data_IF_550810149062
#
_entry.id   IF_550810149062
#
_cell.length_a   1.000
_cell.length_b   1.000
_cell.length_c   1.000
_cell.angle_alpha   90.00
_cell.angle_beta   90.00
_cell.angle_gamma   90.00
#
_symmetry.space_group_name_H-M   'P 1'
#
loop_
_entity.id
_entity.type
_entity.pdbx_description
1 polymer ?
#
# COMPACT_ATOMS: atom_id res chain seq x y z
N UNK A 1 37.48 -10.16 -22.43
CA UNK A 1 36.45 -11.42 -21.94
C UNK A 1 36.63 -12.07 -20.86
N UNK A 2 36.18 -11.58 -19.31
CA UNK A 2 35.75 -12.12 -18.05
C UNK A 2 34.93 -13.10 -18.44
N UNK A 3 35.17 -14.69 -18.37
CA UNK A 3 34.22 -15.25 -18.05
C UNK A 3 34.09 -15.12 -16.34
N UNK A 4 32.48 -14.82 -16.19
CA UNK A 4 32.01 -14.57 -15.12
C UNK A 4 32.63 -16.28 -14.25
N UNK A 5 32.91 -15.57 -13.29
CA UNK A 5 32.65 -17.02 -12.30
C UNK A 5 31.31 -17.09 -11.15
N UNK A 6 31.70 -18.46 -10.86
CA UNK A 6 30.47 -18.51 -10.11
C UNK A 6 30.10 -17.60 -8.48
N UNK A 7 31.70 -17.36 -8.08
CA UNK A 7 31.71 -16.50 -7.04
C UNK A 7 31.13 -14.95 -7.44
N UNK A 8 31.51 -14.36 -8.52
CA UNK A 8 31.46 -13.30 -8.96
C UNK A 8 29.84 -13.36 -9.04
N UNK A 9 29.13 -14.54 -9.67
CA UNK A 9 27.73 -14.24 -10.32
C UNK A 9 26.85 -14.39 -9.22
N UNK A 10 27.30 -15.18 -8.24
CA UNK A 10 26.88 -15.43 -6.47
C UNK A 10 27.01 -13.88 -5.92
N UNK A 11 27.96 -13.19 -5.96
CA UNK A 11 28.30 -11.89 -5.29
C UNK A 11 27.26 -10.85 -5.75
N UNK A 12 27.30 -10.83 -7.28
CA UNK A 12 26.70 -9.66 -8.17
C UNK A 12 25.12 -10.21 -7.21
N UNK A 13 24.12 -11.45 -7.20
CA UNK A 13 23.09 -11.82 -6.99
C UNK A 13 22.91 -11.65 -5.67
N UNK A 14 23.87 -11.52 -5.10
CA UNK A 14 23.48 -11.57 -3.45
C UNK A 14 23.76 -10.33 -2.92
N UNK A 15 24.25 -9.17 -4.02
CA UNK A 15 24.45 -7.91 -3.93
C UNK A 15 22.77 -7.59 -4.27
N UNK A 16 22.48 -7.61 -5.74
CA UNK A 16 21.30 -7.14 -6.05
C UNK A 16 20.06 -7.26 -5.32
N UNK A 17 19.89 -8.80 -4.79
CA UNK A 17 19.28 -9.28 -3.65
C UNK A 17 18.83 -8.39 -2.43
N UNK A 18 20.00 -8.27 -1.68
CA UNK A 18 20.55 -7.55 -0.58
C UNK A 18 20.14 -5.86 -0.75
N UNK A 19 20.54 -5.23 -1.69
CA UNK A 19 19.46 -3.92 -1.56
C UNK A 19 18.33 -4.10 -2.49
N UNK A 20 17.37 -4.69 -2.91
CA UNK A 20 16.08 -4.79 -2.90
C UNK A 20 15.68 -4.96 -1.87
N UNK A 21 16.26 -5.76 -1.06
CA UNK A 21 15.67 -6.36 0.49
C UNK A 21 15.69 -5.30 1.58
N UNK A 22 16.70 -4.10 1.33
CA UNK A 22 17.00 -3.12 2.19
C UNK A 22 15.48 -2.01 1.69
N UNK A 23 15.19 -1.88 1.00
CA UNK A 23 14.79 -0.80 0.13
C UNK A 23 13.23 -1.15 0.46
N UNK A 24 12.97 -2.80 0.77
CA UNK A 24 11.83 -3.48 0.86
C UNK A 24 11.81 -3.43 2.65
N UNK A 25 12.58 -3.30 3.18
CA UNK A 25 12.73 -3.60 4.55
C UNK A 25 11.98 -2.14 5.07
N UNK A 26 12.21 -1.40 4.31
CA UNK A 26 11.63 0.36 4.72
C UNK A 26 10.41 0.80 4.35
N UNK A 27 9.87 -0.25 2.95
CA UNK A 27 8.78 0.17 2.91
C UNK A 27 7.52 -0.91 3.77
N UNK A 28 8.36 -1.70 4.05
CA UNK A 28 7.30 -2.94 4.63
C UNK A 28 7.38 -2.32 6.19
N UNK A 29 8.34 -1.62 6.47
CA UNK A 29 8.23 -0.78 7.94
C UNK A 29 7.03 0.24 8.21
N UNK A 30 6.81 0.92 6.63
CA UNK A 30 6.22 1.81 6.47
C UNK A 30 4.82 1.66 6.31
N UNK A 31 4.55 0.25 6.32
CA UNK A 31 3.08 -0.24 5.95
C UNK A 31 2.74 -0.02 4.26
N UNK A 32 3.75 -0.32 3.45
CA UNK A 32 3.48 -0.23 2.44
C UNK A 32 2.98 -1.10 1.35
N UNK A 33 2.14 -0.84 0.25
CA UNK A 33 1.74 -2.05 -0.70
C UNK A 33 3.04 -3.39 -1.09
N UNK A 34 4.14 -2.40 -1.75
CA UNK A 34 5.17 -3.17 -1.98
C UNK A 34 6.45 -3.28 -1.02
N UNK A 35 6.37 -4.61 -0.06
CA UNK A 35 7.06 -4.45 1.18
C UNK A 35 8.66 -5.24 0.65
N UNK A 36 9.26 -6.23 1.77
CA UNK A 36 10.44 -6.67 1.58
C UNK A 36 10.42 -7.51 0.44
N UNK A 37 9.81 -9.00 0.56
CA UNK A 37 9.54 -9.44 -0.25
C UNK A 37 9.70 -9.30 -1.79
N UNK A 38 8.51 -8.43 -2.35
CA UNK A 38 7.92 -7.90 -3.41
C UNK A 38 9.32 -7.35 -3.70
N UNK A 39 10.23 -6.18 -3.42
CA UNK A 39 11.51 -5.31 -3.85
C UNK A 39 12.37 -6.27 -3.67
N UNK A 40 12.66 -7.47 -2.65
CA UNK A 40 13.78 -8.66 -3.07
C UNK A 40 13.62 -9.28 -4.50
N UNK A 41 12.69 -9.75 -5.26
CA UNK A 41 12.34 -10.58 -5.96
C UNK A 41 12.48 -9.62 -7.25
N UNK A 42 11.86 -8.84 -7.01
CA UNK A 42 12.14 -7.33 -8.31
C UNK A 42 13.60 -7.37 -9.08
N UNK A 43 14.59 -7.02 -7.96
CA UNK A 43 15.55 -6.72 -7.84
C UNK A 43 16.50 -8.00 -8.11
N UNK A 44 16.19 -9.17 -7.31
CA UNK A 44 16.65 -10.25 -8.06
C UNK A 44 16.71 -10.73 -8.99
N UNK A 45 15.39 -10.43 -9.89
CA UNK A 45 14.92 -10.94 -10.89
C UNK A 45 15.48 -10.28 -12.33
N UNK A 46 15.53 -8.79 -12.24
CA UNK A 46 16.49 -7.77 -12.74
C UNK A 46 17.89 -8.12 -13.05
N UNK A 47 18.36 -8.78 -12.01
CA UNK A 47 19.60 -9.11 -11.53
C UNK A 47 20.16 -10.44 -12.13
N UNK A 48 19.36 -11.54 -12.56
CA UNK A 48 19.04 -12.68 -12.79
C UNK A 48 19.18 -12.65 -14.84
N UNK A 49 18.09 -11.84 -15.82
CA UNK A 49 18.34 -11.24 -16.49
C UNK A 49 19.39 -10.65 -17.09
N UNK A 50 19.95 -10.13 -16.31
CA UNK A 50 21.05 -9.55 -17.20
C UNK A 50 22.53 -10.14 -16.60
N UNK A 51 22.72 -11.02 -15.76
CA UNK A 51 23.67 -12.06 -15.59
C UNK A 51 23.54 -13.05 -16.51
N UNK A 52 22.36 -13.56 -16.58
CA UNK A 52 22.22 -14.39 -17.80
C UNK A 52 22.71 -14.13 -19.39
N UNK A 53 22.57 -12.79 -19.90
CA UNK A 53 22.95 -12.22 -21.03
C UNK A 53 24.74 -12.31 -21.03
N UNK A 54 25.08 -11.56 -19.77
CA UNK A 54 26.70 -11.77 -19.55
C UNK A 54 27.19 -13.05 -19.18
N UNK A 55 26.38 -14.36 -18.94
CA UNK A 55 26.73 -15.63 -18.69
C UNK A 55 27.11 -16.21 -20.28
N UNK A 56 25.56 -15.93 -21.39
CA UNK A 56 25.58 -16.27 -23.02
C UNK A 56 26.32 -15.43 -23.73
N UNK A 57 27.63 -14.86 -22.82
CA UNK A 57 28.24 -13.47 -23.59
C UNK A 57 27.74 -13.04 -25.02
N UNK A 58 26.37 -12.37 -24.76
CA UNK A 58 25.35 -11.81 -25.75
C UNK A 58 26.33 -10.19 -25.55
N UNK A 59 26.64 -9.85 -26.87
CA UNK A 59 27.21 -8.27 -27.23
C UNK A 59 26.37 -7.59 -26.62
N UNK A 60 24.85 -7.48 -26.36
CA UNK A 60 24.13 -6.61 -26.04
C UNK A 60 23.62 -6.47 -24.45
N UNK A 61 24.14 -6.53 -23.16
CA UNK A 61 23.59 -6.64 -22.29
C UNK A 61 22.80 -5.52 -21.98
N UNK A 62 22.99 -4.62 -22.54
CA UNK A 62 22.00 -3.00 -22.37
C UNK A 62 20.66 -3.28 -22.67
N UNK A 63 20.28 -4.19 -24.28
CA UNK A 63 18.97 -4.77 -24.65
C UNK A 63 18.51 -5.39 -23.60
N UNK A 64 18.75 -6.26 -22.63
CA UNK A 64 18.24 -6.88 -21.89
C UNK A 64 18.14 -6.38 -20.85
N UNK A 65 18.51 -5.35 -20.31
CA UNK A 65 18.31 -4.03 -19.61
C UNK A 65 17.41 -3.53 -19.94
N UNK A 66 17.20 -3.05 -21.09
CA UNK A 66 15.61 -2.16 -21.47
C UNK A 66 14.58 -3.60 -21.62
N UNK A 67 14.58 -4.16 -21.85
CA UNK A 67 13.54 -5.70 -21.69
C UNK A 67 12.98 -5.45 -20.36
N UNK A 68 13.76 -5.25 -18.69
CA UNK A 68 13.80 -5.16 -18.00
C UNK A 68 13.06 -3.70 -17.55
N UNK A 69 13.62 -3.16 -18.15
CA UNK A 69 12.96 -1.52 -17.70
C UNK A 69 11.13 -1.35 -18.61
N UNK A 70 11.20 -2.00 -19.40
CA UNK A 70 9.78 -2.75 -20.45
C UNK A 70 9.00 -3.51 -19.35
N UNK A 71 9.65 -4.66 -18.83
CA UNK A 71 8.82 -5.66 -17.90
C UNK A 71 8.65 -4.97 -16.62
N UNK A 72 9.04 -4.11 -16.03
CA UNK A 72 8.86 -3.41 -14.68
C UNK A 72 7.53 -2.28 -15.40
N UNK A 73 7.36 -1.84 -16.56
CA UNK A 73 6.23 -0.94 -16.65
C UNK A 73 5.15 -1.27 -16.84
N UNK A 74 5.00 -3.19 -17.13
CA UNK A 74 3.81 -4.06 -16.95
C UNK A 74 3.15 -4.54 -15.81
N UNK A 75 4.46 -4.74 -14.89
CA UNK A 75 4.12 -4.81 -13.26
C UNK A 75 3.48 -3.45 -12.60
N UNK A 76 4.02 -2.17 -12.91
CA UNK A 76 3.66 -0.89 -12.53
C UNK A 76 2.59 -0.86 -12.64
N UNK A 77 1.69 -0.93 -13.97
CA UNK A 77 0.56 -1.03 -14.38
C UNK A 77 -0.73 -1.66 -13.63
N UNK A 78 -0.17 -2.97 -13.06
CA UNK A 78 -0.75 -3.66 -12.26
C UNK A 78 -1.19 -3.79 -10.92
N UNK A 79 -0.12 -2.82 -10.23
CA UNK A 79 0.17 -2.49 -8.65
C UNK A 79 -0.62 -0.79 -8.82
N UNK A 80 -0.94 -0.04 -10.01
CA UNK A 80 -1.28 1.37 -10.02
C UNK A 80 -2.77 1.07 -9.83
N UNK A 81 -3.74 1.35 -8.98
CA UNK A 81 -5.13 1.36 -8.64
C UNK A 81 -5.89 2.66 -8.90
N UNK A 82 -6.91 2.56 -10.08
CA UNK A 82 -7.53 4.03 -9.76
C UNK A 82 -9.01 3.16 -8.83
N UNK A 83 -9.81 4.23 -7.67
CA UNK A 83 -10.72 4.06 -7.47
C UNK A 83 -11.63 5.12 -7.29
N UNK A 84 -12.29 5.64 -8.69
CA UNK A 84 -13.37 7.09 -8.58
C UNK A 84 -12.09 7.61 -9.09
N UNK A 85 -12.51 9.01 -8.02
CA UNK A 85 -10.69 10.11 -8.63
C UNK A 85 -9.47 10.22 -7.97
N UNK A 86 -9.73 9.08 -7.08
CA UNK A 86 -8.22 8.54 -6.40
C UNK A 86 -7.05 7.78 -7.35
N UNK A 87 -5.85 7.90 -7.50
CA UNK A 87 -4.93 6.71 -7.88
C UNK A 87 -4.44 6.50 -6.77
N UNK A 88 -4.02 5.02 -6.58
CA UNK A 88 -2.93 4.41 -5.48
C UNK A 88 -2.37 4.00 -5.92
N UNK A 89 -1.11 3.16 -5.54
CA UNK A 89 -0.21 2.51 -5.78
C UNK A 89 1.01 3.16 -6.68
N UNK A 90 1.43 4.96 -7.14
CA UNK A 90 2.19 5.00 -8.10
C UNK A 90 2.99 5.12 -7.66
N UNK A 91 3.15 5.32 -6.26
CA UNK A 91 4.81 5.69 -5.70
C UNK A 91 5.16 4.21 -5.21
N UNK A 92 4.51 3.02 -5.26
CA UNK A 92 4.53 1.89 -5.18
C UNK A 92 5.54 1.41 -7.05
N UNK A 93 4.66 1.55 -7.55
CA UNK A 93 5.31 1.35 -9.14
C UNK A 93 7.03 2.13 -9.15
N UNK A 94 6.90 3.33 -8.73
CA UNK A 94 7.90 3.75 -8.94
C UNK A 94 9.01 3.52 -7.90
N UNK A 95 8.84 2.91 -6.99
CA UNK A 95 9.77 2.07 -6.09
C UNK A 95 10.10 1.04 -6.85
N UNK A 96 9.14 0.27 -7.31
CA UNK A 96 9.68 -1.09 -7.84
C UNK A 96 10.51 -0.88 -9.42
N UNK A 97 10.22 0.08 -10.40
CA UNK A 97 10.94 0.47 -11.37
C UNK A 97 12.26 0.69 -10.63
N UNK A 98 12.46 1.48 -9.67
CA UNK A 98 13.81 1.82 -8.78
C UNK A 98 14.38 0.56 -8.50
N UNK A 99 13.86 -0.30 -8.05
CA UNK A 99 14.47 -1.84 -7.45
C UNK A 99 14.88 -2.41 -8.31
N UNK A 100 14.12 -2.45 -9.47
CA UNK A 100 14.83 -3.18 -11.03
C UNK A 100 16.14 -2.49 -11.06
N UNK A 101 16.41 -1.64 -11.32
CA UNK A 101 17.42 -0.65 -11.49
C UNK A 101 18.53 -0.94 -10.98
N UNK A 102 18.27 -1.22 -9.35
CA UNK A 102 19.52 -1.52 -8.22
C UNK A 102 19.85 -3.14 -8.53
N UNK A 103 19.44 -3.80 -9.06
CA UNK A 103 18.75 -5.09 -10.11
C UNK A 103 20.16 -5.14 -10.85
N UNK A 104 19.70 -4.05 -11.88
CA UNK A 104 20.16 -4.16 -13.37
C UNK A 104 22.37 -3.69 -12.84
N UNK A 105 22.24 -2.55 -11.73
CA UNK A 105 23.55 -1.96 -12.01
C UNK A 105 24.60 -3.12 -11.03
N UNK A 106 24.03 -3.90 -9.99
CA UNK A 106 24.40 -5.00 -9.53
C UNK A 106 24.68 -6.39 -10.39
N UNK A 107 24.07 -7.06 -11.25
CA UNK A 107 24.61 -7.47 -12.40
C UNK A 107 25.59 -6.98 -12.99
N UNK A 108 25.47 -5.55 -13.56
CA UNK A 108 26.26 -5.48 -14.43
C UNK A 108 28.15 -4.93 -13.83
N UNK A 109 27.83 -5.48 -12.35
CA UNK A 109 29.24 -5.78 -11.59
C UNK A 109 29.74 -4.10 -10.74
N UNK A 110 28.61 -2.87 -11.61
CA UNK A 110 28.70 -1.96 -10.29
C UNK A 110 28.53 -1.60 -9.22
N UNK A 111 28.54 -2.22 -8.03
CA UNK A 111 27.79 -2.77 -6.78
C UNK A 111 27.65 -1.21 -6.10
N UNK A 112 29.08 -0.27 -6.17
CA UNK A 112 29.06 0.85 -4.97
C UNK A 112 27.89 1.81 -5.99
N UNK A 113 27.57 1.75 -7.20
CA UNK A 113 26.62 2.43 -7.86
C UNK A 113 25.17 2.03 -7.30
N UNK A 114 25.15 0.48 -7.48
CA UNK A 114 23.86 -0.43 -6.64
C UNK A 114 23.91 0.31 -4.96
N UNK A 115 25.11 0.57 -4.51
CA UNK A 115 24.38 0.87 -3.24
C UNK A 115 23.88 2.50 -2.82
N UNK A 116 24.51 3.35 -3.87
CA UNK A 116 24.21 4.61 -3.95
C UNK A 116 23.01 5.02 -4.14
N UNK A 117 22.56 4.07 -5.37
CA UNK A 117 21.08 4.02 -6.03
C UNK A 117 20.52 3.63 -4.43
N UNK A 118 20.47 2.56 -4.07
CA UNK A 118 20.03 1.92 -3.02
C UNK A 118 19.39 3.29 -1.73
N UNK A 119 20.54 3.89 -0.88
CA UNK A 119 20.73 4.94 -0.14
C UNK A 119 20.10 6.44 -0.73
N UNK A 120 20.18 6.84 -2.23
CA UNK A 120 19.18 7.29 -2.63
C UNK A 120 17.26 7.31 -2.48
N UNK A 121 17.21 5.79 -3.27
CA UNK A 121 15.30 5.56 -3.01
C UNK A 121 15.61 5.48 -1.35
N UNK A 122 16.22 4.92 -0.45
CA UNK A 122 15.74 5.28 0.88
C UNK A 122 15.62 6.37 1.26
N UNK A 123 16.88 7.43 1.40
CA UNK A 123 16.74 8.87 1.60
C UNK A 123 15.72 9.68 0.89
N UNK A 124 15.15 9.14 -0.71
CA UNK A 124 13.78 9.93 -0.65
C UNK A 124 12.86 9.31 -0.22
N UNK A 125 12.27 8.39 0.44
CA UNK A 125 11.26 7.62 1.28
C UNK A 125 11.22 8.24 2.20
N UNK A 126 12.51 8.53 3.12
CA UNK A 126 12.47 9.24 4.39
C UNK A 126 12.21 10.61 4.66
N UNK A 127 12.99 11.30 3.81
CA UNK A 127 12.98 12.75 3.34
C UNK A 127 11.49 13.20 2.89
N UNK A 128 10.90 12.32 2.14
CA UNK A 128 9.57 12.52 1.59
C UNK A 128 8.47 13.43 2.15
N UNK A 129 8.45 12.94 3.46
CA UNK A 129 7.39 13.23 4.61
C UNK A 129 8.01 14.25 5.07
N UNK A 130 8.90 14.91 5.49
CA UNK A 130 8.93 16.23 6.30
C UNK A 130 8.78 17.16 5.36
N UNK A 131 9.38 16.71 4.09
CA UNK A 131 9.27 18.21 3.12
C UNK A 131 8.17 18.35 2.56
N UNK A 132 7.14 17.23 2.21
CA UNK A 132 5.58 17.64 1.73
C UNK A 132 4.77 18.17 3.19
N UNK A 133 5.27 17.77 4.26
CA UNK A 133 4.69 18.79 5.24
C UNK A 133 4.86 20.16 5.22
N UNK A 134 5.66 20.45 4.96
CA UNK A 134 6.56 21.59 4.85
C UNK A 134 5.83 22.69 3.46
N UNK A 135 5.38 22.19 2.67
CA UNK A 135 5.65 22.76 1.14
C UNK A 135 3.73 22.84 1.37
N UNK A 136 2.86 21.65 2.31
CA UNK A 136 1.17 21.66 1.58
C UNK A 136 0.59 22.46 2.71
N UNK A 137 0.16 23.40 2.31
CA UNK A 137 -1.04 24.31 3.12
C UNK A 137 -2.68 23.68 2.42
N UNK A 138 -2.95 22.72 2.98
CA UNK A 138 -4.37 22.27 2.58
C UNK A 138 -4.58 22.19 1.30
N UNK A 139 -4.23 20.11 1.53
CA UNK A 139 -5.09 19.29 0.65
C UNK A 139 -5.08 17.85 1.29
N UNK A 140 -6.05 16.96 1.61
CA UNK A 140 -5.63 15.67 2.14
C UNK A 140 -6.00 14.42 1.31
N UNK A 141 -4.96 14.74 0.36
CA UNK A 141 -4.57 14.00 -0.62
C UNK A 141 -3.05 13.32 -0.58
N UNK A 142 -2.49 13.47 0.98
CA UNK A 142 -1.85 12.69 0.47
C UNK A 142 -1.91 10.88 0.36
N UNK A 143 -1.65 10.38 -0.54
CA UNK A 143 -1.60 8.99 -1.12
C UNK A 143 -0.61 8.23 0.24
N UNK A 144 -1.36 7.72 1.33
CA UNK A 144 -1.33 7.20 2.37
C UNK A 144 -1.48 6.16 2.01
N UNK A 145 -0.80 5.56 1.45
CA UNK A 145 -0.66 3.72 0.84
C UNK A 145 -0.78 2.95 1.59
N UNK A 146 -0.48 3.15 3.35
CA UNK A 146 -0.58 2.80 4.40
C UNK A 146 -2.11 2.71 5.07
N UNK A 147 -2.95 3.48 4.97
CA UNK A 147 -4.17 3.88 5.38
C UNK A 147 -5.52 3.16 4.27
N UNK A 148 -5.76 2.14 4.89
CA UNK A 148 -6.84 1.53 3.90
C UNK A 148 -8.21 1.98 4.90
N UNK A 149 -8.89 2.29 3.05
CA UNK A 149 -10.70 2.47 3.83
C UNK A 149 -11.89 1.42 4.23
N UNK A 150 -12.09 2.31 5.08
CA UNK A 150 -13.30 0.94 5.88
C UNK A 150 -14.84 1.49 6.14
N UNK A 151 -15.30 1.49 5.93
CA UNK A 151 -16.75 1.62 6.67
C UNK A 151 -17.46 1.28 7.36
N UNK A 152 -18.00 1.80 8.46
CA UNK A 152 -18.83 1.19 9.46
C UNK A 152 -19.86 1.47 9.22
N UNK A 153 -20.86 0.37 9.10
CA UNK A 153 -22.80 0.81 9.36
C UNK A 153 -22.92 0.73 10.41
N UNK A 154 -24.17 1.26 10.83
CA UNK A 154 -24.57 1.27 11.98
C UNK A 154 -26.23 0.99 12.03
N UNK A 155 -27.25 0.40 12.01
CA UNK A 155 -28.20 -0.01 12.07
C UNK A 155 -29.23 0.03 13.31
N UNK A 156 -29.49 1.13 13.64
CA UNK A 156 -30.19 1.83 15.03
C UNK A 156 -31.68 2.80 14.98
N UNK A 157 -32.53 2.73 16.66
CA UNK A 157 -33.94 3.30 16.39
C UNK A 157 -33.24 4.64 16.40
N UNK A 158 -34.03 5.61 15.78
CA UNK A 158 -33.75 6.91 15.66
C UNK A 158 -33.79 7.99 17.04
N UNK A 159 -33.94 7.35 18.50
CA UNK A 159 -33.61 7.82 19.56
C UNK A 159 -31.89 7.37 19.70
N UNK A 160 -31.36 6.21 19.43
CA UNK A 160 -30.22 5.66 19.92
C UNK A 160 -29.21 6.50 18.54
N UNK A 161 -29.86 6.72 17.84
CA UNK A 161 -28.50 7.19 16.15
C UNK A 161 -27.60 8.54 17.30
N UNK A 162 -28.19 9.71 17.82
CA UNK A 162 -26.95 10.36 18.27
C UNK A 162 -26.38 10.20 19.13
N UNK A 163 -26.33 8.91 20.34
CA UNK A 163 -25.65 8.19 21.22
C UNK A 163 -24.96 7.20 20.60
N UNK A 164 -24.80 7.10 19.23
CA UNK A 164 -23.82 6.08 18.39
C UNK A 164 -23.52 6.54 17.77
N UNK A 165 -23.47 7.71 17.25
CA UNK A 165 -22.25 8.77 16.60
C UNK A 165 -21.82 9.33 17.66
N UNK A 166 -22.10 9.35 18.95
CA UNK A 166 -20.99 10.03 19.82
C UNK A 166 -20.34 9.16 20.25
N UNK A 167 -20.74 7.74 20.43
CA UNK A 167 -19.71 6.83 20.56
C UNK A 167 -18.22 6.86 19.22
N UNK A 168 -19.39 6.50 18.30
CA UNK A 168 -17.60 6.36 17.32
C UNK A 168 -16.98 7.36 16.83
N UNK A 169 -17.67 8.39 17.28
CA UNK A 169 -16.21 9.62 17.52
C UNK A 169 -15.53 9.58 18.24
N UNK A 170 -16.04 9.42 19.69
CA UNK A 170 -15.07 9.30 20.88
C UNK A 170 -13.79 8.00 20.59
N UNK A 171 -14.50 7.04 20.06
CA UNK A 171 -13.61 5.96 19.61
C UNK A 171 -12.72 5.95 18.80
N UNK A 172 -13.07 7.01 17.71
CA UNK A 172 -11.94 7.12 16.49
C UNK A 172 -11.00 8.04 17.50
N UNK A 173 -11.46 9.45 18.10
CA UNK A 173 -10.23 10.22 18.49
C UNK A 173 -9.40 9.67 19.38
N UNK A 174 -9.78 8.43 20.53
CA UNK A 174 -8.90 7.91 20.92
C UNK A 174 -7.99 6.96 20.47
N UNK A 175 -8.42 6.77 19.36
CA UNK A 175 -7.06 5.34 18.17
C UNK A 175 -6.69 6.20 17.56
N UNK A 176 -5.32 6.04 17.00
CA UNK A 176 -4.96 6.71 15.64
C UNK A 176 -5.73 5.89 14.48
N UNK A 177 -6.95 6.35 14.26
CA UNK A 177 -8.01 6.24 13.32
C UNK A 177 -8.46 7.74 12.50
N UNK A 178 -8.33 7.52 11.39
CA UNK A 178 -8.82 8.88 10.58
C UNK A 178 -10.15 8.79 10.25
N UNK A 179 -11.04 10.00 10.48
CA UNK A 179 -12.56 9.68 10.20
C UNK A 179 -12.66 10.56 9.31
N UNK A 180 -13.18 10.21 8.03
CA UNK A 180 -13.03 11.03 6.51
C UNK A 180 -14.76 11.72 7.24
N UNK A 181 -16.00 10.83 7.47
CA UNK A 181 -17.04 11.78 7.68
C UNK A 181 -18.03 10.94 8.44
N UNK A 182 -19.22 11.24 9.17
CA UNK A 182 -20.39 10.13 9.42
C UNK A 182 -21.30 10.76 8.56
N UNK A 183 -22.26 9.51 8.00
CA UNK A 183 -23.23 10.13 7.20
C UNK A 183 -24.31 9.22 8.45
N UNK A 184 -25.75 10.21 8.03
CA UNK A 184 -27.07 9.32 8.93
C UNK A 184 -27.96 9.71 7.79
N UNK A 185 -28.47 8.72 7.56
CA UNK A 185 -29.44 8.08 6.76
C UNK A 185 -30.74 7.27 7.06
N UNK A 186 -32.22 7.13 6.81
CA UNK A 186 -33.34 6.37 7.15
C UNK A 186 -32.82 5.36 6.24
N UNK A 187 -32.89 3.97 6.92
CA UNK A 187 -33.25 2.87 5.95
C UNK A 187 -34.33 2.43 6.10
N UNK A 188 -35.26 2.53 7.17
CA UNK A 188 -36.96 2.35 6.52
C UNK A 188 -37.41 2.93 7.92
N UNK A 189 -38.83 3.27 7.76
CA UNK A 189 -39.24 4.23 8.52
C UNK A 189 -39.10 4.34 10.22
N UNK A 190 -38.97 3.32 10.75
CA UNK A 190 -38.36 2.94 12.01
C UNK A 190 -36.97 3.07 12.52
N UNK A 191 -36.36 3.58 11.82
CA UNK A 191 -34.72 2.86 11.39
C UNK A 191 -33.68 3.57 10.98
N UNK A 192 -32.82 4.44 11.28
CA UNK A 192 -31.69 5.11 10.79
C UNK A 192 -30.67 4.03 10.90
N UNK A 193 -29.64 4.37 9.39
CA UNK A 193 -28.42 3.96 9.20
C UNK A 193 -27.31 4.93 9.80
N UNK A 194 -26.36 4.60 10.67
CA UNK A 194 -25.24 5.53 10.41
C UNK A 194 -23.78 4.63 9.61
N UNK A 195 -23.19 5.75 8.73
CA UNK A 195 -22.61 5.09 7.95
C UNK A 195 -21.14 6.04 8.30
N UNK A 196 -20.28 6.02 8.89
CA UNK A 196 -19.07 6.42 9.18
C UNK A 196 -18.06 5.88 8.12
N UNK A 197 -17.09 6.84 7.06
CA UNK A 197 -16.00 6.31 6.92
C UNK A 197 -14.71 6.44 7.33
N UNK A 198 -13.95 5.60 7.23
CA UNK A 198 -12.92 5.57 8.27
C UNK A 198 -11.60 5.09 7.60
N UNK A 199 -10.39 5.66 7.90
CA UNK A 199 -9.15 5.70 7.71
C UNK A 199 -8.53 4.52 8.41
N UNK A 200 -7.72 3.31 8.26
CA UNK A 200 -7.15 2.48 9.22
C UNK A 200 -5.72 2.44 8.53
N UNK A 201 -4.64 2.06 9.39
CA UNK A 201 -3.35 1.91 9.31
C UNK A 201 -3.23 0.11 8.68
N UNK A 202 -3.06 -0.33 7.91
CA UNK A 202 -3.29 -1.87 7.45
C UNK A 202 -2.95 -3.06 8.17
N UNK A 203 -2.21 -3.15 9.51
CA UNK A 203 -2.04 -3.67 10.51
C UNK A 203 -3.34 -3.97 11.66
N UNK A 204 -4.25 -3.19 11.56
CA UNK A 204 -5.08 -3.17 12.81
C UNK A 204 -6.62 -3.53 12.63
N UNK A 205 -6.96 -4.76 11.91
CA UNK A 205 -8.91 -4.72 12.49
C UNK A 205 -9.11 -5.28 13.48
N UNK A 206 -8.17 -5.30 14.72
CA UNK A 206 -8.79 -5.45 16.41
C UNK A 206 -9.00 -4.41 16.59
N UNK A 207 -8.98 -2.72 16.66
CA UNK A 207 -9.54 -1.31 16.65
C UNK A 207 -11.03 -1.37 16.40
N UNK A 208 -10.96 -2.02 15.09
CA UNK A 208 -12.48 -2.01 14.38
C UNK A 208 -13.39 -3.04 14.79
N UNK A 209 -12.89 -4.31 15.62
CA UNK A 209 -13.71 -4.88 15.59
C UNK A 209 -13.61 -4.98 17.05
N UNK A 210 -13.19 -4.21 18.33
CA UNK A 210 -13.40 -3.45 19.66
C UNK A 210 -14.87 -3.04 19.61
N UNK A 211 -14.67 -1.63 18.54
CA UNK A 211 -15.85 -0.62 18.42
C UNK A 211 -17.01 -1.67 17.95
N UNK A 212 -16.87 -2.33 16.79
CA UNK A 212 -18.32 -3.08 16.47
C UNK A 212 -18.59 -4.24 17.78
N UNK A 213 -18.07 -4.44 18.38
CA UNK A 213 -18.58 -5.23 19.66
C UNK A 213 -19.03 -4.40 20.51
N UNK A 214 -18.50 -3.29 21.01
CA UNK A 214 -19.15 -2.03 21.75
C UNK A 214 -20.19 -1.58 21.49
N UNK A 215 -20.00 -1.48 20.37
CA UNK A 215 -21.71 -0.91 19.39
C UNK A 215 -22.99 -1.94 19.59
N UNK A 216 -22.37 -2.95 19.38
CA UNK A 216 -23.28 -3.96 18.68
C UNK A 216 -24.46 -4.54 20.51
N UNK A 217 -23.32 -4.03 22.06
CA UNK A 217 -23.71 -4.56 23.02
C UNK A 217 -24.69 -2.91 23.54
N UNK A 218 -25.09 -2.05 22.56
CA UNK A 218 -25.87 -0.72 23.06
C UNK A 218 -27.15 -1.24 22.58
N UNK A 219 -28.39 -0.59 23.60
CA UNK A 219 -29.38 -1.28 23.56
C UNK A 219 -30.19 0.00 22.88
N UNK A 220 -30.57 -0.38 21.40
CA UNK A 220 -31.57 -0.11 20.22
C UNK A 220 -30.57 -0.05 18.75
N UNK A 221 -29.54 -0.88 19.16
CA UNK A 221 -28.87 -0.99 17.74
C UNK A 221 -29.07 -2.41 17.33
N UNK A 222 -29.45 -2.62 16.19
CA UNK A 222 -30.23 -3.71 15.60
C UNK A 222 -29.11 -4.59 14.68
N UNK A 223 -27.77 -3.48 14.10
CA UNK A 223 -26.99 -4.39 13.84
C UNK A 223 -25.86 -3.77 13.41
N UNK A 224 -24.50 -4.32 13.27
CA UNK A 224 -23.13 -3.33 13.15
C UNK A 224 -22.29 -4.10 12.40
N UNK A 225 -22.28 -3.94 10.92
CA UNK A 225 -21.09 -3.89 10.27
C UNK A 225 -19.94 -2.84 9.50
N UNK A 226 -19.06 -3.52 9.55
CA UNK A 226 -17.80 -2.91 8.75
C UNK A 226 -17.54 -3.65 7.00
N UNK A 227 -16.95 -2.83 6.45
CA UNK A 227 -16.78 -3.48 5.10
C UNK A 227 -15.51 -2.81 5.02
N UNK A 228 -14.56 -3.91 4.16
CA UNK A 228 -13.18 -2.85 3.73
C UNK A 228 -13.36 -1.96 1.87
N UNK A 229 -12.75 -1.45 1.78
CA UNK A 229 -13.30 -0.27 0.41
C UNK A 229 -14.33 0.90 0.90
N UNK A 230 -14.37 1.60 -0.27
CA UNK A 230 -14.76 2.73 -0.68
C UNK A 230 -16.07 2.48 -0.90
N UNK A 231 -16.46 1.62 -1.79
CA UNK A 231 -17.75 0.81 -2.29
C UNK A 231 -17.94 -0.52 -2.13
N UNK A 232 -18.79 -0.84 -1.47
CA UNK A 232 -19.93 -1.97 -1.66
C UNK A 232 -21.08 -1.49 -1.47
N UNK A 233 -22.61 -2.32 -1.73
CA UNK A 233 -23.53 -1.45 -1.96
C UNK A 233 -23.85 -1.91 -0.65
N UNK A 234 -24.65 -0.72 -0.09
CA UNK A 234 -25.66 -1.34 1.49
C UNK A 234 -26.72 -2.65 1.38
N UNK A 235 -26.66 -3.75 1.96
CA UNK A 235 -27.15 -4.97 1.84
C UNK A 235 -28.20 -4.29 2.94
N UNK A 236 -29.05 -3.37 2.88
CA UNK A 236 -30.22 -3.47 3.52
C UNK A 236 -30.68 -4.79 3.70
N UNK A 237 -31.28 -5.21 4.87
CA UNK A 237 -32.47 -6.45 4.98
C UNK A 237 -33.53 -6.17 3.83
N UNK A 238 -33.84 -6.83 2.65
CA UNK A 238 -35.07 -6.79 2.03
C UNK A 238 -34.80 -6.41 0.33
N UNK A 239 -33.24 -6.55 -0.17
CA UNK A 239 -33.27 -6.32 -1.71
C UNK A 239 -32.33 -6.98 -2.02
N UNK A 240 -33.06 -8.36 -2.36
CA UNK A 240 -32.38 -9.85 -3.42
C UNK A 240 -32.07 -8.59 -4.74
N UNK A 241 -31.29 -9.07 -5.49
CA UNK A 241 -30.89 -8.54 -6.87
C UNK A 241 -31.95 -9.40 -7.47
N UNK A 242 -32.85 -9.24 -8.32
CA UNK A 242 -33.23 -9.77 -9.49
C UNK A 242 -32.83 -9.77 -10.69
#
# INVERSE_FOLDING_TARGET
>A
MQNLSVAEFTLRLAVGLGCGALIGIERQWRARMAGLRTNALVATGATLFVLYAVATEDSSPTRVASYVVSGIGFLGGGVILREGFNVRGLNTAATLWCSAAVGVLAASGHLIFALIATGTIVSVHLLGRPLGRLIDHDNGVEEDEGLQPYRLQVLCRPKTAKYARAQIVQHIARNDIILRGIHTGQANDDNIALTAHILLDGHTPAKLERLVAELSLQPGIYAVHWYAGEQSNPVLPGTEPD
#
